data_IF_510073556045
#
_entry.id   IF_510073556045
#
_cell.length_a   1.000
_cell.length_b   1.000
_cell.length_c   1.000
_cell.angle_alpha   90.00
_cell.angle_beta   90.00
_cell.angle_gamma   90.00
#
_symmetry.space_group_name_H-M   'P 1'
#
loop_
_entity.id
_entity.type
_entity.pdbx_description
1 polymer ?
#
# COMPACT_ATOMS: atom_id res chain seq x y z
N UNK A 1 3.06 15.64 22.63
CA UNK A 1 3.60 15.59 21.05
C UNK A 1 2.65 16.47 20.64
N UNK A 2 3.20 18.13 19.50
CA UNK A 2 1.84 18.58 19.41
C UNK A 2 1.35 18.24 17.64
N UNK A 3 -0.09 17.93 18.27
CA UNK A 3 -0.98 17.92 17.30
C UNK A 3 -0.74 18.91 16.13
N UNK A 4 0.35 18.09 15.30
CA UNK A 4 0.80 18.88 13.57
C UNK A 4 -0.74 18.89 12.51
N UNK A 5 -1.56 19.65 12.53
CA UNK A 5 -2.37 19.59 11.53
C UNK A 5 -1.52 18.82 9.98
N UNK A 6 -1.61 18.16 9.45
CA UNK A 6 -0.94 17.57 8.10
C UNK A 6 -1.23 18.65 6.83
N UNK A 7 -2.47 18.77 7.19
CA UNK A 7 -3.03 19.76 6.23
C UNK A 7 -2.62 21.57 6.21
N UNK A 8 -1.63 21.71 7.49
CA UNK A 8 -1.61 22.78 7.69
C UNK A 8 -1.01 23.73 6.45
N UNK A 9 0.17 22.79 6.02
CA UNK A 9 1.30 23.51 4.49
C UNK A 9 0.10 24.11 3.27
N UNK A 10 -0.60 23.29 3.33
CA UNK A 10 -1.47 23.03 1.91
C UNK A 10 -2.71 24.21 2.44
N UNK A 11 -2.88 23.98 3.93
CA UNK A 11 -3.88 25.48 3.74
C UNK A 11 -3.52 26.96 3.66
N UNK A 12 -2.24 26.81 4.36
CA UNK A 12 -1.32 28.23 4.25
C UNK A 12 -0.68 28.50 3.01
N UNK A 13 -0.48 27.44 2.06
CA UNK A 13 -0.12 27.96 0.71
C UNK A 13 -0.40 28.78 -0.26
N UNK A 14 0.07 30.03 -0.48
CA UNK A 14 -0.07 30.83 -0.79
C UNK A 14 0.34 31.04 -2.97
N UNK A 15 -0.51 30.79 -3.81
CA UNK A 15 -0.08 30.48 -5.30
C UNK A 15 0.58 32.08 -5.66
N UNK A 16 2.19 31.73 -6.26
CA UNK A 16 3.61 32.95 -6.11
C UNK A 16 3.52 32.58 -8.10
N UNK A 17 2.93 32.00 -8.50
CA UNK A 17 2.89 31.24 -9.95
C UNK A 17 1.43 31.46 -10.63
N UNK A 18 1.36 31.61 -12.06
CA UNK A 18 0.55 31.41 -12.83
C UNK A 18 -0.64 29.92 -12.45
N UNK A 19 0.53 28.73 -12.80
CA UNK A 19 0.28 27.74 -13.14
C UNK A 19 0.61 26.79 -11.91
N UNK A 20 -0.10 25.78 -11.70
CA UNK A 20 0.12 24.78 -10.45
C UNK A 20 0.31 23.16 -10.66
N UNK A 21 1.39 22.91 -10.55
CA UNK A 21 1.28 21.74 -10.41
C UNK A 21 1.08 20.34 -9.37
N UNK A 22 0.63 19.50 -9.01
CA UNK A 22 0.96 18.23 -7.97
C UNK A 22 1.14 17.14 -8.97
N UNK A 23 2.53 16.42 -8.37
CA UNK A 23 3.19 15.44 -8.88
C UNK A 23 2.87 14.36 -7.78
N UNK A 24 2.57 12.98 -7.69
CA UNK A 24 3.09 12.15 -7.38
C UNK A 24 4.04 11.51 -7.39
N UNK A 25 4.26 10.92 -6.06
CA UNK A 25 5.91 10.64 -6.00
C UNK A 25 6.06 8.76 -6.34
N UNK A 26 5.13 8.29 -5.72
CA UNK A 26 5.36 6.42 -5.87
C UNK A 26 5.01 6.01 -7.29
N UNK A 27 5.56 5.69 -8.12
CA UNK A 27 5.61 4.78 -9.48
C UNK A 27 4.99 6.08 -10.37
N UNK A 28 5.25 7.35 -10.36
CA UNK A 28 5.24 8.68 -10.90
C UNK A 28 6.38 9.26 -10.95
N UNK A 29 6.70 10.16 -10.00
CA UNK A 29 8.17 10.70 -10.33
C UNK A 29 9.49 9.39 -9.30
N UNK A 30 9.34 8.53 -9.42
CA UNK A 30 10.21 7.90 -8.44
C UNK A 30 9.45 6.31 -8.42
N UNK A 31 10.34 5.47 -9.24
CA UNK A 31 9.86 4.16 -9.72
C UNK A 31 10.38 3.05 -8.67
N UNK A 32 9.55 3.59 -7.67
CA UNK A 32 9.21 2.94 -6.04
C UNK A 32 8.11 1.72 -6.07
N UNK A 33 6.88 1.72 -7.37
CA UNK A 33 5.74 0.70 -6.52
C UNK A 33 6.58 -0.32 -6.83
N UNK A 34 7.35 -1.00 -7.62
CA UNK A 34 7.89 -2.35 -8.36
C UNK A 34 8.60 -2.69 -7.53
N UNK A 35 9.36 -2.12 -6.61
CA UNK A 35 10.45 -2.81 -6.02
C UNK A 35 9.30 -2.68 -4.03
N UNK A 36 8.55 -1.93 -3.83
CA UNK A 36 7.43 -2.21 -2.80
C UNK A 36 6.85 -3.28 -2.94
N UNK A 37 6.04 -3.43 -4.13
CA UNK A 37 4.99 -4.39 -4.55
C UNK A 37 5.69 -5.58 -4.05
N UNK A 38 7.11 -6.22 -5.16
CA UNK A 38 7.34 -7.56 -5.14
C UNK A 38 8.54 -7.84 -3.99
N UNK A 39 9.23 -7.11 -3.71
CA UNK A 39 10.43 -7.05 -2.38
C UNK A 39 9.73 -6.89 -1.18
N UNK A 40 8.65 -5.83 -1.18
CA UNK A 40 8.20 -5.98 0.95
C UNK A 40 6.90 -6.24 1.14
N UNK A 41 5.74 -6.33 0.02
CA UNK A 41 4.31 -6.47 0.16
C UNK A 41 4.42 -7.67 -0.07
N UNK A 42 4.69 -8.47 -1.18
CA UNK A 42 4.22 -10.17 -1.74
C UNK A 42 5.05 -10.52 -0.87
N UNK A 43 6.43 -10.83 -0.58
CA UNK A 43 7.09 -11.76 0.30
C UNK A 43 6.59 -12.14 1.96
N UNK A 44 6.36 -11.03 2.41
CA UNK A 44 5.32 -11.15 3.66
C UNK A 44 4.08 -11.42 3.61
N UNK A 45 3.11 -11.25 2.67
CA UNK A 45 2.35 -12.00 2.61
C UNK A 45 2.23 -13.42 2.16
N UNK A 46 2.76 -13.87 0.90
CA UNK A 46 3.34 -14.81 1.08
C UNK A 46 3.55 -15.70 2.75
N UNK A 47 4.42 -15.08 3.33
CA UNK A 47 4.65 -15.63 4.32
C UNK A 47 3.63 -16.08 6.03
N UNK A 48 3.06 -14.91 5.79
CA UNK A 48 1.57 -14.34 7.09
C UNK A 48 0.65 -15.28 6.94
N UNK A 49 0.06 -15.53 4.80
CA UNK A 49 -1.06 -15.53 5.21
C UNK A 49 -1.06 -17.38 4.40
N UNK A 50 0.32 -18.28 4.73
CA UNK A 50 0.46 -19.32 4.63
C UNK A 50 0.17 -19.87 3.04
N UNK A 51 0.97 -18.69 2.21
CA UNK A 51 0.29 -19.30 0.56
C UNK A 51 2.17 -19.67 0.16
N UNK A 52 2.78 -20.09 0.88
CA UNK A 52 4.20 -20.96 0.23
C UNK A 52 3.86 -22.14 -0.57
N UNK A 53 3.15 -22.95 -0.44
CA UNK A 53 2.65 -23.94 -1.43
C UNK A 53 2.14 -23.37 -2.95
N UNK A 54 1.81 -21.98 -3.04
CA UNK A 54 1.49 -21.38 -4.35
C UNK A 54 2.06 -19.96 -4.28
N UNK A 55 3.17 -20.21 -4.08
CA UNK A 55 3.79 -18.98 -4.19
C UNK A 55 4.11 -18.07 -5.71
N UNK A 56 4.26 -18.58 -6.44
CA UNK A 56 4.35 -17.89 -7.88
C UNK A 56 2.86 -17.43 -8.03
N UNK A 57 1.62 -18.20 -8.21
CA UNK A 57 0.60 -17.43 -8.10
C UNK A 57 0.31 -16.66 -7.28
N UNK A 58 0.83 -16.56 -6.16
CA UNK A 58 0.36 -15.24 -5.14
C UNK A 58 1.14 -14.25 -5.47
N UNK A 59 2.47 -14.22 -5.71
CA UNK A 59 3.34 -13.01 -6.65
C UNK A 59 2.35 -12.54 -7.96
N UNK A 60 2.10 -13.64 -8.58
CA UNK A 60 1.22 -12.86 -9.92
C UNK A 60 0.12 -12.43 -9.92
N UNK A 61 -1.29 -12.70 -8.93
CA UNK A 61 -2.01 -12.45 -8.37
C UNK A 61 -1.89 -10.61 -7.88
N UNK A 62 -0.58 -10.79 -7.12
CA UNK A 62 -0.10 -9.60 -6.26
C UNK A 62 0.27 -8.59 -6.96
N UNK A 63 1.72 -8.68 -8.34
CA UNK A 63 1.67 -7.78 -9.09
C UNK A 63 0.61 -7.66 -10.18
N UNK A 64 -0.19 -8.33 -10.19
CA UNK A 64 -1.32 -8.00 -11.48
C UNK A 64 -2.40 -6.96 -10.83
N UNK A 65 -2.72 -7.17 -9.22
CA UNK A 65 -3.39 -6.22 -8.67
C UNK A 65 -3.34 -5.06 -8.04
N UNK A 66 -1.76 -4.93 -7.85
CA UNK A 66 -1.13 -3.41 -7.27
C UNK A 66 -0.37 -3.10 -8.63
N UNK A 67 -0.43 -3.59 -9.57
CA UNK A 67 0.78 -2.60 -10.49
C UNK A 67 -0.08 -2.35 -12.01
N UNK A 68 -0.52 -3.96 -12.64
CA UNK A 68 -0.84 -3.88 -13.80
C UNK A 68 -2.97 -3.98 -13.26
N UNK A 69 -3.35 -3.51 -13.03
CA UNK A 69 -5.12 -3.81 -12.76
C UNK A 69 -5.25 -2.48 -12.91
N UNK A 70 -6.76 -2.24 -12.31
CA UNK A 70 -7.67 -1.13 -12.20
C UNK A 70 -7.34 -0.99 -10.48
N UNK A 71 -6.67 -1.55 -9.94
CA UNK A 71 -6.59 -1.84 -8.46
C UNK A 71 -5.42 -1.23 -8.17
N UNK A 72 -4.25 -0.51 -8.94
CA UNK A 72 -3.04 -0.12 -9.25
C UNK A 72 -3.30 1.24 -7.67
N UNK A 73 -2.45 1.46 -7.16
CA UNK A 73 -2.57 2.30 -5.72
C UNK A 73 -3.70 2.29 -5.01
N UNK A 74 -4.54 1.48 -5.02
CA UNK A 74 -5.46 1.25 -3.95
C UNK A 74 -4.72 0.94 -2.51
N UNK A 75 -5.43 0.60 -2.00
CA UNK A 75 -5.39 0.55 -0.46
C UNK A 75 -5.15 -0.77 -0.28
N UNK A 76 -3.82 -0.95 0.81
CA UNK A 76 -3.18 -2.30 0.58
C UNK A 76 -4.02 -3.37 1.70
N UNK A 77 -4.87 -2.77 2.42
CA UNK A 77 -5.86 -3.90 2.81
C UNK A 77 -7.39 -4.40 1.86
N UNK A 78 -7.56 -3.11 1.27
CA UNK A 78 -8.14 -4.28 -0.15
C UNK A 78 -8.13 -4.37 -1.73
N UNK A 79 -6.68 -4.42 -1.70
CA UNK A 79 -6.21 -5.44 -2.62
C UNK A 79 -5.84 -6.57 -1.68
N UNK A 80 -5.15 -6.70 -0.74
CA UNK A 80 -4.69 -7.94 0.04
C UNK A 80 -6.12 -8.72 0.16
N UNK A 81 -7.26 -8.08 0.74
CA UNK A 81 -8.70 -9.17 0.72
C UNK A 81 -8.97 -9.39 -0.91
N UNK A 82 -9.10 -8.84 -1.57
CA UNK A 82 -9.10 -9.21 -3.28
C UNK A 82 -8.37 -10.48 -4.13
N UNK A 83 -7.00 -10.50 -3.40
CA UNK A 83 -6.06 -11.44 -3.85
C UNK A 83 -6.36 -12.79 -2.79
N UNK A 84 -6.73 -12.60 -1.50
CA UNK A 84 -7.16 -13.54 -0.79
C UNK A 84 -8.52 -14.09 -1.02
N UNK A 85 -9.79 -13.13 -1.63
CA UNK A 85 -10.57 -13.60 -1.52
C UNK A 85 -11.08 -14.15 -3.19
N UNK A 86 -10.83 -13.74 -3.99
CA UNK A 86 -11.05 -13.76 -5.15
C UNK A 86 -9.89 -13.94 -6.41
N UNK A 87 -8.76 -13.67 -6.50
CA UNK A 87 -7.86 -14.00 -7.62
C UNK A 87 -7.02 -14.84 -7.30
N UNK A 88 -6.62 -15.31 -6.18
CA UNK A 88 -5.84 -16.68 -5.80
C UNK A 88 -6.30 -18.35 -5.48
N UNK A 89 -8.08 -17.84 -5.34
CA UNK A 89 -8.82 -19.45 -5.60
C UNK A 89 -9.11 -19.41 -6.85
N UNK A 90 -8.85 -18.28 -7.82
CA UNK A 90 -9.45 -18.56 -8.98
C UNK A 90 -8.25 -19.08 -9.67
N UNK A 91 -7.14 -18.81 -9.53
CA UNK A 91 -5.74 -19.07 -9.80
C UNK A 91 -5.25 -20.29 -10.74
N UNK A 92 -5.38 -20.66 -11.85
CA UNK A 92 -5.02 -22.08 -12.50
C UNK A 92 -4.34 -23.42 -11.86
N UNK A 93 -3.06 -22.57 -11.56
CA UNK A 93 -2.07 -23.30 -10.74
C UNK A 93 -2.94 -23.82 -9.25
N UNK A 94 -3.59 -22.69 -8.33
CA UNK A 94 -3.89 -23.13 -7.02
C UNK A 94 -5.24 -23.77 -7.01
N UNK A 95 -5.93 -23.79 -8.41
CA UNK A 95 -6.84 -24.98 -8.72
C UNK A 95 -6.48 -26.56 -8.80
N UNK A 96 -5.30 -26.59 -10.08
CA UNK A 96 -4.81 -27.73 -10.15
C UNK A 96 -3.95 -28.44 -8.98
N UNK A 97 -3.17 -27.32 -8.43
CA UNK A 97 -2.99 -28.10 -6.79
C UNK A 97 -3.66 -28.13 -5.89
N UNK A 98 -5.18 -28.23 -5.80
CA UNK A 98 -6.07 -28.33 -5.09
C UNK A 98 -5.56 -28.09 -3.73
N UNK A 99 -5.30 -26.38 -3.94
CA UNK A 99 -4.99 -25.72 -2.78
C UNK A 99 -5.86 -24.93 -2.19
N UNK A 100 -6.08 -25.17 -0.50
CA UNK A 100 -7.37 -24.33 -0.09
C UNK A 100 -6.77 -22.92 0.09
N UNK A 101 -6.97 -22.03 -0.16
CA UNK A 101 -6.48 -20.48 0.53
C UNK A 101 -6.94 -20.29 1.78
N UNK A 102 -6.17 -19.74 2.88
CA UNK A 102 -6.91 -19.92 3.96
C UNK A 102 -7.87 -18.22 3.44
N UNK A 103 -8.38 -17.86 4.77
CA UNK A 103 -9.80 -17.10 4.33
C UNK A 103 -9.77 -16.21 5.76
N UNK A 104 -10.13 -15.01 5.90
CA UNK A 104 -10.18 -14.34 7.04
C UNK A 104 -11.51 -13.33 7.31
N UNK A 105 -12.38 -13.85 7.28
CA UNK A 105 -14.06 -13.58 7.01
C UNK A 105 -13.75 -12.47 8.06
N UNK A 106 -13.55 -12.24 9.38
CA UNK A 106 -13.79 -10.93 10.19
C UNK A 106 -12.21 -9.85 9.52
N UNK A 107 -11.51 -9.86 8.78
CA UNK A 107 -10.43 -9.09 8.03
C UNK A 107 -11.75 -8.71 6.77
N UNK A 108 -11.97 -9.38 6.31
CA UNK A 108 -12.82 -8.76 5.25
C UNK A 108 -13.88 -8.02 5.33
N UNK A 109 -14.68 -8.57 6.44
CA UNK A 109 -15.54 -7.86 7.14
C UNK A 109 -15.55 -6.31 7.39
N UNK A 110 -14.39 -6.23 8.09
CA UNK A 110 -13.49 -5.04 8.17
C UNK A 110 -13.21 -3.88 7.41
N UNK A 111 -12.22 -4.67 6.06
CA UNK A 111 -12.17 -4.18 5.28
C UNK A 111 -13.52 -3.27 4.50
N UNK A 112 -14.50 -4.11 4.42
CA UNK A 112 -16.27 -4.03 3.80
C UNK A 112 -16.89 -2.71 4.58
N UNK A 113 -16.64 -2.72 5.88
CA UNK A 113 -16.94 -1.82 6.73
C UNK A 113 -17.02 -0.27 6.18
N UNK A 114 -17.83 0.68 6.14
CA UNK A 114 -17.07 1.91 4.92
C UNK A 114 -16.91 3.03 6.53
N UNK A 115 -17.33 2.31 7.38
CA UNK A 115 -17.24 3.14 8.83
C UNK A 115 -15.25 2.80 9.53
N UNK A 116 -14.75 1.45 8.88
CA UNK A 116 -13.31 1.50 9.35
C UNK A 116 -12.25 2.45 8.52
N UNK A 117 -11.23 2.91 9.04
CA UNK A 117 -10.11 3.16 8.63
C UNK A 117 -9.24 2.50 8.52
N UNK A 118 -8.90 2.11 7.37
CA UNK A 118 -8.02 0.88 6.20
C UNK A 118 -6.43 1.53 6.94
N UNK A 119 -6.15 1.23 7.55
CA UNK A 119 -4.64 1.48 8.26
C UNK A 119 -4.10 1.05 9.43
N UNK A 120 -3.19 0.74 10.06
CA UNK A 120 -2.69 0.46 10.90
C UNK A 120 -3.23 0.46 12.38
N UNK A 121 -3.13 2.16 12.66
CA UNK A 121 -4.00 2.41 13.71
C UNK A 121 -6.04 2.12 13.98
N UNK A 122 -6.21 1.80 13.02
CA UNK A 122 -8.32 1.41 12.60
C UNK A 122 -7.95 -0.10 12.92
N UNK A 123 -6.78 -0.99 12.05
CA UNK A 123 -6.50 -2.43 12.91
C UNK A 123 -6.52 -2.12 14.60
N UNK A 124 -5.65 -1.47 15.14
CA UNK A 124 -5.83 -1.39 16.30
C UNK A 124 -6.68 -1.57 17.48
N UNK A 125 -7.71 -0.64 16.61
CA UNK A 125 -9.17 -0.29 16.88
C UNK A 125 -9.81 -1.39 17.16
N UNK A 126 -9.73 -1.70 15.75
CA UNK A 126 -11.08 -2.80 15.28
C UNK A 126 -10.42 -4.19 16.57
N UNK A 127 -9.23 -4.24 16.84
CA UNK A 127 -8.47 -5.70 17.58
C UNK A 127 -9.45 -5.11 19.06
N UNK A 128 -9.24 -4.29 19.30
CA UNK A 128 -9.18 -3.94 21.08
C UNK A 128 -10.86 -3.91 20.74
N UNK A 129 -12.09 -3.69 19.63
CA UNK A 129 -13.75 -3.75 20.01
C UNK A 129 -13.58 -5.35 19.52
N UNK A 130 -12.42 -5.85 19.15
CA UNK A 130 -13.09 -7.48 18.71
C UNK A 130 -13.45 -8.32 20.02
N UNK A 131 -14.97 -8.65 19.78
CA UNK A 131 -15.32 -9.87 20.70
C UNK A 131 -15.42 -10.91 20.72
N UNK A 132 -14.46 -11.85 19.56
CA UNK A 132 -14.64 -12.99 19.13
C UNK A 132 -12.87 -13.49 19.17
N UNK A 133 -12.35 -14.85 19.76
CA UNK A 133 -11.34 -14.90 19.25
C UNK A 133 -10.47 -15.19 18.28
N UNK A 134 -11.76 -15.67 17.05
CA UNK A 134 -11.19 -15.53 15.39
C UNK A 134 -11.04 -14.17 15.01
N UNK A 135 -12.19 -13.15 15.50
CA UNK A 135 -12.16 -11.62 14.82
C UNK A 135 -10.36 -11.28 15.65
N UNK A 136 -10.25 -11.63 16.84
CA UNK A 136 -9.00 -10.77 17.09
C UNK A 136 -8.17 -11.22 15.83
N UNK A 137 -7.63 -12.92 15.86
CA UNK A 137 -6.64 -13.77 15.61
C UNK A 137 -6.66 -12.82 13.90
N UNK A 138 -8.17 -12.79 13.12
CA UNK A 138 -7.99 -12.04 11.74
C UNK A 138 -7.15 -11.00 11.67
N UNK A 139 -7.44 -9.68 12.67
CA UNK A 139 -7.39 -8.48 12.63
C UNK A 139 -5.89 -8.27 13.11
N UNK A 140 -5.69 -9.39 13.92
CA UNK A 140 -3.54 -9.18 14.19
C UNK A 140 -2.68 -9.79 12.87
N UNK A 141 -3.44 -10.93 12.71
CA UNK A 141 -2.48 -11.17 11.77
C UNK A 141 -2.03 -10.19 10.03
N UNK A 142 -3.48 -9.21 10.15
CA UNK A 142 -2.97 -8.38 9.28
C UNK A 142 -2.94 -7.17 9.55
N UNK A 143 -2.58 -6.99 11.08
CA UNK A 143 -1.65 -6.24 11.54
C UNK A 143 -0.42 -6.22 11.39
N UNK A 144 0.32 -7.56 11.93
CA UNK A 144 1.16 -8.02 11.76
C UNK A 144 2.16 -7.79 10.61
N UNK A 145 1.00 -8.66 9.69
CA UNK A 145 1.71 -8.25 7.98
C UNK A 145 1.84 -6.98 7.52
N UNK A 146 1.05 -5.87 8.22
CA UNK A 146 1.15 -4.38 7.95
C UNK A 146 2.21 -4.16 7.75
N UNK A 147 2.48 -3.91 9.57
CA UNK A 147 3.98 -3.69 10.02
C UNK A 147 5.08 -4.04 9.55
N UNK A 148 5.21 -5.46 9.64
CA UNK A 148 6.29 -6.29 9.04
C UNK A 148 6.36 -5.43 7.46
N UNK A 149 5.53 -5.26 6.50
CA UNK A 149 5.48 -4.61 5.41
C UNK A 149 6.46 -3.16 5.90
N UNK A 150 5.45 -2.79 6.21
CA UNK A 150 6.07 -0.90 6.98
C UNK A 150 7.41 -0.93 7.29
N UNK A 151 8.45 -2.05 8.09
CA UNK A 151 9.32 -2.48 8.34
C UNK A 151 10.10 -2.77 7.00
N UNK A 152 9.84 -3.53 6.29
CA UNK A 152 10.68 -4.15 5.33
C UNK A 152 10.91 -2.62 4.32
N UNK A 153 9.91 -2.35 4.01
CA UNK A 153 9.97 -0.26 3.03
C UNK A 153 11.21 0.40 3.82
N UNK A 154 11.02 0.36 4.67
CA UNK A 154 12.10 1.09 5.49
C UNK A 154 13.80 0.84 5.39
N UNK A 155 13.73 -0.83 5.55
CA UNK A 155 15.17 -1.05 5.07
C UNK A 155 15.69 -1.44 3.58
N UNK A 156 14.35 -2.07 2.54
CA UNK A 156 14.74 -1.89 1.09
C UNK A 156 14.98 -0.87 0.00
N UNK A 157 13.64 -0.07 0.63
CA UNK A 157 13.64 1.06 -0.48
C UNK A 157 14.17 2.03 0.39
N UNK A 158 15.31 2.42 -0.57
CA UNK A 158 16.55 3.46 -0.15
C UNK A 158 17.56 3.92 -1.41
N UNK A 159 17.22 4.85 -1.82
CA UNK A 159 18.14 5.77 -2.38
C UNK A 159 17.34 5.26 -4.07
N UNK A 160 16.23 5.52 -4.33
CA UNK A 160 15.40 5.24 -5.58
C UNK A 160 15.80 5.96 -6.07
N UNK A 161 16.18 6.13 -7.50
CA UNK A 161 16.38 6.97 -8.41
C UNK A 161 14.62 7.67 -8.94
N UNK A 162 14.95 9.05 -9.24
CA UNK A 162 13.48 9.10 -10.15
C UNK A 162 13.51 8.66 -11.70
N UNK A 163 12.78 8.34 -12.34
CA UNK A 163 12.29 8.21 -13.61
C UNK A 163 12.95 8.62 -14.57
N UNK A 164 13.54 8.90 -15.48
CA UNK A 164 14.13 9.01 -16.81
C UNK A 164 13.31 10.63 -17.03
N UNK A 165 13.97 11.73 -17.20
CA UNK A 165 13.21 12.87 -17.13
C UNK A 165 12.53 13.77 -16.39
N UNK A 166 12.46 13.18 -15.27
CA UNK A 166 11.42 13.77 -14.08
C UNK A 166 12.37 15.01 -13.42
N UNK A 167 13.65 14.70 -13.48
CA UNK A 167 14.28 16.53 -13.03
C UNK A 167 14.39 17.07 -13.95
N UNK A 168 14.80 16.78 -15.06
CA UNK A 168 14.59 18.01 -16.54
C UNK A 168 13.43 18.76 -16.50
N UNK A 169 12.04 17.63 -16.48
CA UNK A 169 10.96 18.11 -16.18
C UNK A 169 10.80 19.27 -15.45
N UNK A 170 11.06 18.89 -13.91
CA UNK A 170 10.71 19.79 -12.97
C UNK A 170 11.83 21.07 -13.32
N UNK A 171 12.88 20.84 -13.28
CA UNK A 171 13.24 22.00 -13.63
C UNK A 171 12.65 23.53 -14.88
N UNK A 172 12.50 22.33 -15.85
CA UNK A 172 11.55 23.55 -16.92
C UNK A 172 10.30 23.95 -16.37
N UNK A 173 9.32 23.38 -15.50
CA UNK A 173 8.31 23.58 -14.98
C UNK A 173 8.22 25.02 -14.09
N UNK A 174 9.36 24.62 -13.57
CA UNK A 174 9.40 25.51 -11.80
C UNK A 174 9.57 26.88 -11.87
N UNK A 175 10.14 27.31 -12.98
CA UNK A 175 9.73 29.02 -13.08
C UNK A 175 8.30 29.15 -13.95
N UNK A 176 7.53 28.52 -14.31
CA UNK A 176 6.30 28.59 -14.65
C UNK A 176 5.05 28.35 -14.07
N UNK A 177 5.48 27.42 -12.68
CA UNK A 177 4.07 26.79 -12.10
C UNK A 177 4.83 26.81 -10.55
N UNK A 178 3.65 26.64 -9.49
CA UNK A 178 3.93 26.20 -8.13
C UNK A 178 3.74 24.62 -8.36
N UNK A 179 4.74 23.95 -7.75
CA UNK A 179 5.19 22.37 -7.59
C UNK A 179 4.93 22.16 -6.64
N UNK A 180 3.85 21.03 -6.18
CA UNK A 180 4.30 20.06 -4.83
C UNK A 180 4.11 18.58 -4.72
N UNK A 181 4.22 18.17 -4.12
CA UNK A 181 3.90 17.20 -3.95
C UNK A 181 2.39 16.22 -3.70
N UNK A 182 2.14 15.25 -4.24
CA UNK A 182 0.38 14.67 -3.96
C UNK A 182 0.73 13.68 -3.95
N UNK A 183 0.96 12.79 -2.79
CA UNK A 183 1.47 11.56 -2.23
C UNK A 183 0.04 10.60 -1.37
N UNK A 184 -0.52 9.83 -1.49
CA UNK A 184 -0.29 8.92 -0.50
C UNK A 184 -0.06 8.49 0.61
N UNK A 185 1.62 8.35 0.34
CA UNK A 185 2.97 8.58 1.09
C UNK A 185 3.03 9.01 2.53
N UNK A 186 2.86 8.54 3.79
CA UNK A 186 3.17 9.67 5.28
C UNK A 186 4.50 10.60 4.65
N UNK A 187 4.71 12.01 4.81
CA UNK A 187 5.22 12.37 4.74
C UNK A 187 6.74 12.35 5.69
N UNK A 188 6.19 11.66 6.15
CA UNK A 188 8.08 10.95 6.99
C UNK A 188 8.62 9.75 5.98
N UNK A 189 8.04 8.68 5.50
CA UNK A 189 8.35 7.98 4.51
C UNK A 189 9.03 8.52 3.05
N UNK A 190 8.62 10.04 2.96
CA UNK A 190 8.66 10.69 1.55
C UNK A 190 9.96 11.14 2.03
N UNK A 191 10.38 11.37 3.02
CA UNK A 191 11.62 12.75 3.19
C UNK A 191 12.94 11.21 3.33
N UNK A 192 12.31 9.79 3.81
CA UNK A 192 13.34 9.07 4.42
C UNK A 192 13.57 8.02 2.95
N UNK A 193 13.03 8.06 2.15
CA UNK A 193 12.92 7.67 0.57
C UNK A 193 13.49 8.12 -0.15
#
# INVERSE_FOLDING_TARGET
>A
MTDVDPAKPLKEFKPKKKFFIGIDSDGCAFDTMGIKQRECFCPWMIGYFGLQPVAQAARECKEFADLFSKTRGSNRHKTLKLILADLLPSHPMVRSRNFKVPQFPHYYAWVDNPKSVLSNEGLKKAIAEATSPDARRDLELALAWSERVNWAIGEIVKAMPPFPYVRESLEKIRPLADVIVVSATPGEALVRE
#
